data_IF_699597881862
#
_entry.id   IF_699597881862
#
_cell.length_a   1.000
_cell.length_b   1.000
_cell.length_c   1.000
_cell.angle_alpha   90.00
_cell.angle_beta   90.00
_cell.angle_gamma   90.00
#
_symmetry.space_group_name_H-M   'P 1'
#
loop_
_entity.id
_entity.type
_entity.pdbx_description
1 polymer ?
#
# COMPACT_ATOMS: atom_id res chain seq x y z
N UNK A 1 -16.92 3.61 -13.38
CA UNK A 1 -15.14 3.50 -13.12
C UNK A 1 -14.71 4.46 -14.35
N UNK A 2 -13.38 5.26 -13.61
CA UNK A 2 -13.01 6.22 -14.49
C UNK A 2 -12.70 5.43 -15.65
N UNK A 3 -12.28 6.17 -16.50
CA UNK A 3 -12.11 5.64 -18.14
C UNK A 3 -10.60 5.09 -18.46
N UNK A 4 -10.29 3.55 -18.96
CA UNK A 4 -9.00 3.13 -19.00
C UNK A 4 -8.10 3.95 -19.47
N UNK A 5 -6.98 4.16 -18.46
CA UNK A 5 -5.66 5.11 -18.86
C UNK A 5 -5.11 4.76 -20.31
N UNK A 6 -5.88 3.81 -21.08
CA UNK A 6 -5.08 3.90 -22.34
C UNK A 6 -6.35 4.64 -23.28
N UNK A 7 -7.26 4.82 -22.71
CA UNK A 7 -8.48 5.84 -23.29
C UNK A 7 -7.86 7.42 -23.13
N UNK A 8 -7.65 7.99 -21.85
CA UNK A 8 -6.71 8.69 -21.60
C UNK A 8 -5.53 9.43 -22.22
N UNK A 9 -5.06 8.81 -23.02
CA UNK A 9 -3.48 9.30 -24.10
C UNK A 9 -4.55 9.51 -25.09
N UNK A 10 -5.39 8.43 -26.03
CA UNK A 10 -5.70 8.74 -27.52
C UNK A 10 -6.51 10.12 -27.26
N UNK A 11 -7.24 10.07 -25.90
CA UNK A 11 -7.97 11.46 -26.35
C UNK A 11 -7.86 13.48 -25.20
N UNK A 12 -5.96 13.11 -24.87
CA UNK A 12 -5.43 14.24 -24.51
C UNK A 12 -5.14 14.83 -25.59
N UNK A 13 -5.77 16.38 -25.44
CA UNK A 13 -6.01 17.53 -26.08
C UNK A 13 -4.39 18.01 -26.20
N UNK A 14 -3.58 17.77 -24.73
CA UNK A 14 -2.46 18.67 -24.46
C UNK A 14 -1.15 17.68 -23.55
N UNK A 15 -0.39 17.47 -24.47
CA UNK A 15 0.83 16.71 -23.70
C UNK A 15 1.59 18.45 -22.94
N UNK A 16 1.33 18.17 -21.75
CA UNK A 16 2.01 19.51 -20.60
C UNK A 16 3.72 19.08 -20.95
N UNK A 17 4.14 18.04 -20.95
CA UNK A 17 5.68 17.60 -20.79
C UNK A 17 5.93 15.79 -21.19
N UNK A 18 7.15 16.29 -22.60
CA UNK A 18 7.60 15.00 -23.11
C UNK A 18 9.04 14.70 -22.62
N UNK A 19 9.31 13.72 -21.72
CA UNK A 19 10.68 12.71 -21.51
C UNK A 19 10.81 11.75 -21.80
N UNK A 20 11.61 12.27 -23.80
CA UNK A 20 12.12 10.79 -24.25
C UNK A 20 13.21 10.32 -23.67
N UNK A 21 13.06 8.91 -23.32
CA UNK A 21 14.02 7.75 -23.29
C UNK A 21 14.58 7.71 -24.20
N UNK A 22 14.00 7.22 -25.91
CA UNK A 22 14.92 7.45 -26.74
C UNK A 22 13.56 7.39 -27.84
N UNK A 23 14.15 7.36 -29.24
CA UNK A 23 13.04 7.82 -30.50
C UNK A 23 11.16 7.57 -30.41
N UNK A 24 11.29 6.39 -29.58
CA UNK A 24 10.22 5.25 -29.50
C UNK A 24 9.59 5.08 -28.62
N UNK A 25 10.03 5.88 -26.97
CA UNK A 25 9.59 5.54 -25.49
C UNK A 25 10.02 7.06 -25.25
N UNK A 26 9.27 6.70 -23.91
CA UNK A 26 9.20 8.25 -23.23
C UNK A 26 8.63 7.70 -21.85
N UNK A 27 8.28 9.35 -21.32
CA UNK A 27 7.04 9.17 -19.97
C UNK A 27 6.65 10.56 -20.46
N UNK A 28 5.33 10.63 -20.49
CA UNK A 28 4.41 12.19 -20.66
C UNK A 28 4.07 12.27 -19.02
N UNK A 29 3.76 13.77 -19.04
CA UNK A 29 2.61 14.56 -18.07
C UNK A 29 1.81 15.05 -19.00
N UNK A 30 0.67 14.22 -18.88
CA UNK A 30 -0.35 15.27 -19.82
C UNK A 30 -1.75 16.00 -18.97
N UNK A 31 -2.60 16.68 -19.37
CA UNK A 31 -3.33 17.41 -18.49
C UNK A 31 -4.64 16.31 -19.22
N UNK A 32 -6.24 15.85 -18.02
CA UNK A 32 -7.21 15.56 -18.47
C UNK A 32 -8.02 16.40 -17.38
N UNK A 33 -8.47 16.92 -17.95
CA UNK A 33 -9.75 17.42 -16.84
C UNK A 33 -9.53 18.00 -15.66
N UNK A 34 -8.62 18.94 -15.42
CA UNK A 34 -7.83 19.91 -14.77
C UNK A 34 -6.85 19.18 -13.68
N UNK A 35 -6.79 18.41 -14.12
CA UNK A 35 -5.09 16.83 -13.49
C UNK A 35 -4.39 16.30 -14.41
N UNK A 36 -2.88 17.08 -13.72
CA UNK A 36 -1.94 16.20 -14.23
C UNK A 36 -2.05 14.51 -14.33
N UNK A 37 -1.62 13.96 -15.41
CA UNK A 37 -1.29 12.36 -15.13
C UNK A 37 -0.10 11.97 -15.84
N UNK A 38 0.39 11.06 -15.30
CA UNK A 38 1.66 10.39 -15.95
C UNK A 38 1.09 9.25 -16.50
N UNK A 39 2.06 8.73 -17.58
CA UNK A 39 2.41 7.60 -18.32
C UNK A 39 3.57 7.59 -19.20
N UNK A 40 4.38 6.21 -19.11
CA UNK A 40 4.87 5.51 -19.80
C UNK A 40 4.40 5.55 -20.94
N UNK A 41 4.89 5.94 -22.43
CA UNK A 41 4.47 5.73 -23.60
C UNK A 41 5.49 4.94 -24.62
N UNK A 42 4.83 4.66 -25.53
CA UNK A 42 5.52 4.29 -26.93
C UNK A 42 5.14 4.82 -28.26
N UNK A 43 5.81 5.03 -29.16
CA UNK A 43 5.09 5.84 -30.56
C UNK A 43 5.97 4.77 -31.81
N UNK A 44 4.52 4.07 -31.61
CA UNK A 44 4.69 2.61 -32.51
C UNK A 44 3.98 3.29 -33.90
N UNK A 45 2.49 2.99 -34.24
CA UNK A 45 1.88 3.23 -35.31
C UNK A 45 0.79 4.58 -35.05
N UNK A 46 1.50 5.33 -33.94
CA UNK A 46 0.63 6.76 -33.10
C UNK A 46 1.65 6.67 -31.72
N UNK A 47 1.19 7.74 -30.91
CA UNK A 47 0.97 7.90 -29.22
C UNK A 47 0.28 6.90 -28.65
N UNK A 48 0.76 5.76 -27.96
CA UNK A 48 0.27 4.76 -27.16
C UNK A 48 0.83 4.77 -25.79
N UNK A 49 -0.07 4.39 -24.97
CA UNK A 49 0.88 3.82 -23.55
C UNK A 49 1.33 2.76 -23.50
N UNK A 50 2.69 2.69 -22.77
CA UNK A 50 3.19 1.64 -22.53
C UNK A 50 2.25 0.38 -22.29
N UNK A 51 3.00 -0.68 -22.19
CA UNK A 51 2.53 -2.29 -21.99
C UNK A 51 3.91 -2.98 -21.66
N UNK A 52 3.88 -3.71 -20.63
CA UNK A 52 5.02 -4.40 -20.10
C UNK A 52 5.98 -5.02 -21.10
N UNK A 53 5.28 -5.65 -22.49
CA UNK A 53 5.99 -5.91 -23.84
C UNK A 53 6.58 -5.11 -24.36
N UNK A 54 6.45 -3.19 -24.29
CA UNK A 54 7.35 -2.16 -24.25
C UNK A 54 8.09 -2.16 -23.66
N UNK A 55 8.91 -2.52 -22.06
CA UNK A 55 9.93 -2.49 -21.56
C UNK A 55 9.97 -0.84 -21.52
N UNK A 56 9.33 -0.06 -21.10
CA UNK A 56 9.81 1.43 -20.98
C UNK A 56 10.31 1.95 -19.42
N UNK A 57 9.87 0.92 -18.19
CA UNK A 57 10.38 1.00 -17.19
C UNK A 57 12.07 0.45 -16.73
N UNK A 58 11.92 -0.56 -17.36
CA UNK A 58 13.61 -1.50 -17.43
C UNK A 58 14.10 -0.35 -18.91
N UNK A 59 13.62 0.64 -19.71
CA UNK A 59 14.78 1.10 -20.89
C UNK A 59 14.65 2.21 -19.70
N UNK A 60 14.11 3.27 -18.92
CA UNK A 60 14.00 4.01 -17.83
C UNK A 60 15.65 4.11 -16.89
N UNK A 61 15.19 2.95 -16.53
CA UNK A 61 16.29 2.39 -15.02
C UNK A 61 17.81 2.01 -15.87
N UNK A 62 17.60 1.38 -17.30
CA UNK A 62 19.46 1.27 -17.69
C UNK A 62 19.72 2.43 -18.32
N UNK A 63 19.02 3.73 -18.89
CA UNK A 63 19.59 4.60 -19.26
C UNK A 63 19.75 5.92 -18.69
N UNK A 64 20.96 7.28 -18.77
CA UNK A 64 21.03 7.68 -18.05
C UNK A 64 19.18 9.05 -18.44
N UNK A 65 18.97 9.02 -17.21
CA UNK A 65 17.35 9.83 -17.21
C UNK A 65 17.38 10.95 -17.95
N UNK A 66 16.48 10.62 -18.39
CA UNK A 66 15.95 12.43 -19.21
C UNK A 66 16.24 13.80 -18.75
N UNK A 67 16.31 14.54 -19.78
CA UNK A 67 16.77 15.60 -18.83
C UNK A 67 15.54 16.53 -18.69
N UNK A 68 15.24 16.97 -17.57
CA UNK A 68 14.04 17.76 -16.84
C UNK A 68 13.51 16.98 -15.33
N UNK A 69 13.96 15.33 -15.89
CA UNK A 69 13.84 14.05 -14.37
C UNK A 69 15.01 14.62 -13.63
N UNK A 70 14.28 14.02 -12.38
CA UNK A 70 15.70 13.44 -11.40
C UNK A 70 15.33 12.31 -11.11
N UNK A 71 16.74 11.44 -10.79
CA UNK A 71 16.46 10.25 -10.05
C UNK A 71 17.70 10.08 -9.19
N UNK A 72 17.16 9.42 -7.92
CA UNK A 72 17.97 9.27 -6.89
C UNK A 72 18.53 7.42 -7.05
N UNK A 73 18.09 6.78 -7.74
CA UNK A 73 18.24 5.33 -8.44
C UNK A 73 19.25 5.29 -9.27
N UNK A 74 20.02 4.40 -8.87
CA UNK A 74 21.42 3.99 -9.64
C UNK A 74 21.20 3.27 -10.54
N UNK A 75 21.86 3.57 -12.13
CA UNK A 75 21.49 2.76 -13.26
C UNK A 75 21.33 1.29 -12.82
N UNK A 76 20.82 0.49 -13.69
CA UNK A 76 20.87 -1.32 -13.77
C UNK A 76 20.97 -1.50 -15.02
N UNK A 77 20.68 -3.17 -15.15
CA UNK A 77 20.66 -3.15 -16.42
C UNK A 77 19.35 -4.28 -16.20
N UNK A 78 18.32 -3.75 -17.40
CA UNK A 78 16.62 -4.83 -16.43
C UNK A 78 16.51 -4.85 -18.27
N UNK A 79 15.80 -6.15 -18.73
CA UNK A 79 15.45 -6.51 -20.02
C UNK A 79 14.03 -7.39 -20.28
N UNK A 80 13.51 -7.30 -19.22
CA UNK A 80 12.02 -7.61 -18.88
C UNK A 80 10.98 -7.24 -17.80
N UNK A 81 10.03 -6.82 -18.33
CA UNK A 81 8.80 -5.85 -17.46
C UNK A 81 7.77 -6.77 -17.27
N UNK A 82 7.01 -6.86 -16.69
CA UNK A 82 5.99 -7.52 -16.27
C UNK A 82 4.81 -6.78 -15.46
N UNK A 83 3.76 -6.42 -15.41
CA UNK A 83 2.63 -5.78 -14.66
C UNK A 83 1.93 -6.30 -13.29
N UNK A 84 1.89 -5.85 -12.34
CA UNK A 84 1.23 -6.19 -11.19
C UNK A 84 -0.42 -5.94 -11.37
N UNK A 85 -1.30 -6.59 -11.31
CA UNK A 85 -2.75 -6.20 -11.71
C UNK A 85 -3.08 -5.62 -10.36
N UNK A 86 -2.41 -5.61 -9.04
CA UNK A 86 -3.19 -5.35 -7.82
C UNK A 86 -3.55 -4.07 -7.79
N UNK A 87 -3.36 -3.13 -7.96
CA UNK A 87 -3.47 -1.55 -7.29
C UNK A 87 -4.34 -0.90 -8.39
N UNK A 88 -5.19 -0.29 -7.60
CA UNK A 88 -6.35 1.11 -8.35
C UNK A 88 -6.02 2.36 -8.08
N UNK A 89 -4.79 2.10 -7.10
CA UNK A 89 -3.94 3.90 -7.54
C UNK A 89 -2.92 3.94 -8.19
N UNK A 90 -2.00 3.03 -8.10
CA UNK A 90 -1.30 3.74 -8.71
C UNK A 90 -0.52 1.98 -10.10
N UNK A 91 0.40 2.29 -10.41
CA UNK A 91 0.56 1.17 -11.77
C UNK A 91 1.95 0.22 -10.99
N UNK A 92 2.16 -0.90 -10.91
CA UNK A 92 3.27 -1.41 -10.45
C UNK A 92 3.60 -2.52 -11.61
N UNK A 93 4.83 -1.87 -12.00
CA UNK A 93 5.78 -3.16 -12.67
C UNK A 93 6.65 -3.61 -12.33
N UNK A 94 7.17 -5.22 -12.83
CA UNK A 94 8.38 -5.48 -11.84
C UNK A 94 9.10 -6.12 -13.19
N UNK A 95 10.63 -5.74 -12.82
CA UNK A 95 11.77 -5.85 -13.58
C UNK A 95 12.63 -6.94 -13.21
N UNK A 96 12.72 -8.08 -14.16
CA UNK A 96 13.52 -8.99 -14.25
C UNK A 96 13.16 -10.01 -12.94
N UNK A 97 12.19 -9.94 -11.86
CA UNK A 97 11.55 -10.45 -10.84
C UNK A 97 12.74 -10.09 -9.66
N UNK A 98 13.36 -8.55 -9.66
CA UNK A 98 14.30 -8.13 -9.07
C UNK A 98 13.95 -6.75 -8.32
N UNK A 99 13.16 -5.81 -9.07
CA UNK A 99 13.02 -4.68 -9.25
C UNK A 99 11.29 -4.56 -9.48
N UNK A 100 10.32 -3.97 -8.19
CA UNK A 100 9.34 -3.65 -8.41
C UNK A 100 9.32 -2.06 -8.90
N UNK A 101 8.85 -0.71 -9.62
CA UNK A 101 8.74 0.20 -9.65
C UNK A 101 7.19 0.24 -9.69
N UNK A 102 6.80 1.01 -8.96
CA UNK A 102 5.73 1.76 -8.26
C UNK A 102 5.56 3.30 -9.35
N UNK A 103 4.39 3.21 -10.67
CA UNK A 103 4.26 4.94 -11.09
C UNK A 103 3.25 5.57 -10.40
N UNK A 104 3.53 6.41 -9.79
CA UNK A 104 2.19 7.63 -9.46
C UNK A 104 1.37 7.71 -10.78
N UNK A 105 -0.06 7.51 -10.44
CA UNK A 105 -1.12 8.30 -11.39
C UNK A 105 -0.69 10.00 -12.36
N UNK A 106 -0.48 10.88 -10.84
CA UNK A 106 -0.16 11.81 -11.36
C UNK A 106 0.79 12.33 -10.15
N UNK A 107 1.55 13.41 -10.97
CA UNK A 107 2.71 14.06 -10.20
C UNK A 107 2.35 14.66 -8.92
N UNK A 108 2.86 14.44 -8.14
CA UNK A 108 2.62 15.13 -6.47
C UNK A 108 3.74 14.46 -5.42
N UNK A 109 3.82 16.02 -4.29
CA UNK A 109 4.23 15.35 -3.06
C UNK A 109 4.48 14.60 -2.95
N UNK A 110 5.20 13.51 -2.41
CA UNK A 110 4.70 12.17 -2.05
C UNK A 110 5.35 12.27 -0.39
N UNK A 111 4.38 12.16 0.48
CA UNK A 111 4.97 11.82 2.02
C UNK A 111 5.33 10.49 2.06
N UNK A 112 4.54 9.27 0.97
CA UNK A 112 5.38 8.14 1.31
C UNK A 112 6.56 7.81 0.97
N UNK A 113 6.89 8.56 0.12
CA UNK A 113 8.58 8.61 -0.58
C UNK A 113 9.29 8.75 0.61
N UNK A 114 8.87 9.78 1.54
CA UNK A 114 9.71 11.02 2.46
C UNK A 114 9.93 9.93 3.42
N UNK A 115 8.80 8.83 3.91
CA UNK A 115 7.97 7.87 5.30
C UNK A 115 9.63 6.73 4.66
N UNK A 116 9.68 6.23 3.59
CA UNK A 116 10.47 5.33 3.03
C UNK A 116 11.70 5.90 3.10
N UNK A 117 12.28 6.89 3.04
CA UNK A 117 13.49 7.40 3.20
C UNK A 117 13.62 7.63 4.59
N UNK A 118 12.80 7.73 5.38
CA UNK A 118 13.13 8.10 6.86
C UNK A 118 13.14 6.77 7.36
N UNK A 119 12.62 5.96 7.24
CA UNK A 119 12.72 4.67 7.84
C UNK A 119 14.43 3.91 7.16
N UNK A 120 14.70 4.14 6.03
CA UNK A 120 16.07 3.61 5.65
C UNK A 120 16.41 4.33 6.76
N UNK A 121 16.78 5.22 6.15
CA UNK A 121 18.06 5.81 7.13
C UNK A 121 18.15 5.72 8.38
N UNK A 122 16.90 5.17 8.78
CA UNK A 122 16.91 4.54 10.35
C UNK A 122 17.28 3.53 10.81
N UNK A 123 17.47 2.71 9.83
CA UNK A 123 17.90 1.06 9.29
C UNK A 123 16.35 0.43 10.13
N UNK A 124 15.11 0.81 9.42
CA UNK A 124 14.22 -0.31 9.58
C UNK A 124 14.02 -1.32 8.83
N UNK A 125 14.02 -3.01 9.34
CA UNK A 125 14.73 -4.11 8.62
C UNK A 125 13.10 -4.65 7.68
N UNK A 126 12.66 -3.67 7.94
CA UNK A 126 10.91 -4.96 7.48
C UNK A 126 10.90 -3.70 6.50
N UNK A 127 11.41 -3.01 5.47
CA UNK A 127 11.06 -2.33 4.28
C UNK A 127 11.79 -3.11 3.38
N UNK A 128 11.02 -3.40 2.01
CA UNK A 128 11.71 -3.76 1.14
C UNK A 128 12.88 -2.99 0.45
N UNK A 129 14.32 -2.68 0.39
CA UNK A 129 14.81 -2.23 0.00
C UNK A 129 14.81 -0.82 -0.67
N UNK A 130 14.76 0.22 -0.47
CA UNK A 130 14.42 1.59 -1.48
C UNK A 130 15.83 1.44 -2.36
N UNK A 131 15.53 1.17 -3.54
CA UNK A 131 16.33 1.85 -4.52
C UNK A 131 16.52 3.36 -5.16
N UNK A 132 15.33 3.53 -5.05
CA UNK A 132 15.22 5.64 -5.06
C UNK A 132 13.97 5.68 -5.65
N UNK A 133 13.83 7.14 -6.11
CA UNK A 133 12.84 7.91 -6.71
C UNK A 133 13.13 8.50 -8.04
N UNK A 134 11.69 8.69 -8.65
CA UNK A 134 12.09 9.25 -9.82
C UNK A 134 11.57 10.49 -9.60
N UNK A 135 11.81 11.40 -9.69
CA UNK A 135 11.13 13.25 -9.61
C UNK A 135 10.94 13.74 -11.00
N UNK A 136 9.93 14.75 -11.14
CA UNK A 136 9.74 15.97 -11.97
C UNK A 136 9.96 17.30 -11.27
N UNK A 137 10.45 17.86 -10.87
CA UNK A 137 10.69 19.21 -10.32
C UNK A 137 10.63 18.46 -8.81
N UNK A 138 10.25 19.06 -7.84
CA UNK A 138 9.62 18.13 -6.59
C UNK A 138 8.29 17.16 -6.27
N UNK A 139 7.86 17.23 -7.37
CA UNK A 139 7.25 15.85 -7.42
C UNK A 139 7.10 14.56 -7.82
N UNK A 140 7.32 13.78 -7.02
CA UNK A 140 7.18 12.37 -7.34
C UNK A 140 6.50 11.80 -8.74
N UNK A 141 6.89 10.88 -9.18
CA UNK A 141 6.58 10.36 -10.39
C UNK A 141 6.54 8.53 -10.26
N UNK A 142 7.80 8.28 -9.72
CA UNK A 142 7.49 6.51 -9.62
C UNK A 142 8.93 6.48 -8.51
N UNK A 143 8.40 5.04 -7.54
CA UNK A 143 9.47 4.79 -6.89
C UNK A 143 9.84 3.20 -7.32
N UNK A 144 11.41 2.94 -6.78
CA UNK A 144 11.74 1.71 -7.05
C UNK A 144 12.50 1.15 -5.66
N UNK A 145 11.97 -0.39 -5.34
CA UNK A 145 11.98 -0.76 -4.29
C UNK A 145 12.44 -2.65 -4.87
N UNK A 146 13.30 -3.01 -3.81
CA UNK A 146 13.22 -5.05 -4.34
C UNK A 146 12.58 -5.73 -4.33
N UNK A 147 12.01 -6.01 -5.30
CA UNK A 147 10.87 -7.19 -5.37
C UNK A 147 11.25 -8.30 -4.75
N UNK A 148 10.38 -8.54 -3.86
CA UNK A 148 10.35 -9.59 -2.82
C UNK A 148 9.75 -10.63 -3.12
N UNK A 149 10.46 -11.62 -3.66
CA UNK A 149 9.81 -13.08 -4.49
C UNK A 149 9.41 -14.00 -3.18
N UNK A 150 7.98 -14.17 -4.23
CA UNK A 150 7.18 -15.95 -3.19
C UNK A 150 6.69 -15.08 -1.87
N UNK A 151 6.39 -14.05 -1.91
CA UNK A 151 5.63 -13.37 -0.78
C UNK A 151 4.09 -13.08 -0.91
N UNK A 152 3.19 -13.57 -0.04
CA UNK A 152 1.89 -13.23 -0.30
C UNK A 152 1.36 -12.14 0.61
N UNK A 153 0.36 -11.22 0.26
CA UNK A 153 -0.35 -10.38 0.74
C UNK A 153 -0.64 -10.78 2.34
N UNK A 154 -1.16 -9.86 3.17
CA UNK A 154 -1.67 -9.95 4.70
C UNK A 154 -3.49 -10.63 4.32
N UNK A 155 -3.82 -9.98 3.38
CA UNK A 155 -5.11 -10.91 3.09
C UNK A 155 -5.19 -12.59 2.85
N UNK A 156 -4.30 -12.82 2.02
CA UNK A 156 -4.01 -13.71 1.67
C UNK A 156 -3.96 -15.09 3.33
N UNK A 157 -2.42 -14.50 3.31
CA UNK A 157 -2.08 -15.21 4.52
C UNK A 157 -3.05 -15.59 5.76
N UNK A 158 -3.20 -13.81 6.17
CA UNK A 158 -3.89 -14.08 7.55
C UNK A 158 -5.17 -14.06 7.96
N UNK A 159 -5.77 -14.47 6.47
CA UNK A 159 -7.08 -15.22 6.12
C UNK A 159 -6.66 -17.06 6.19
N UNK A 160 -5.71 -17.07 5.82
CA UNK A 160 -5.58 -18.33 6.04
C UNK A 160 -5.14 -19.02 7.94
N UNK A 161 -4.50 -18.04 8.64
CA UNK A 161 -4.19 -18.10 9.57
C UNK A 161 -5.62 -17.72 10.45
N UNK A 162 -6.10 -16.96 10.34
CA UNK A 162 -7.82 -17.18 10.62
C UNK A 162 -8.83 -18.38 10.96
N UNK A 163 -8.76 -19.37 9.28
CA UNK A 163 -9.34 -20.45 9.01
C UNK A 163 -8.66 -21.81 10.01
N UNK A 164 -7.28 -20.99 9.88
CA UNK A 164 -6.38 -22.50 10.77
C UNK A 164 -6.40 -22.05 12.53
N UNK A 165 -7.32 -21.32 12.72
CA UNK A 165 -7.38 -20.56 14.62
C UNK A 165 -5.69 -20.50 14.62
N UNK A 166 -4.68 -19.68 14.42
CA UNK A 166 -3.07 -19.75 14.60
C UNK A 166 -3.33 -18.36 14.92
N UNK A 167 -2.89 -18.69 16.48
CA UNK A 167 -2.65 -17.72 17.18
C UNK A 167 -0.91 -17.83 17.50
N UNK A 168 0.03 -17.97 16.35
CA UNK A 168 1.32 -18.51 16.91
C UNK A 168 1.96 -16.97 16.96
N UNK A 169 3.29 -17.17 16.87
CA UNK A 169 4.45 -16.28 16.65
C UNK A 169 4.51 -15.08 16.19
N UNK A 170 3.57 -14.99 14.50
CA UNK A 170 3.26 -14.45 13.54
C UNK A 170 2.46 -13.05 14.26
N UNK A 171 1.86 -12.86 15.19
CA UNK A 171 1.32 -12.13 15.73
C UNK A 171 1.84 -10.81 16.74
N UNK A 172 3.22 -11.51 17.51
CA UNK A 172 4.21 -11.28 18.42
C UNK A 172 5.10 -10.51 17.66
N UNK A 173 5.24 -11.21 16.06
CA UNK A 173 6.10 -10.50 15.15
C UNK A 173 5.88 -9.23 14.36
N UNK A 174 4.41 -9.16 14.22
CA UNK A 174 3.66 -8.32 13.60
C UNK A 174 3.84 -6.78 14.95
N UNK A 175 3.45 -7.17 15.97
CA UNK A 175 3.13 -6.10 16.80
C UNK A 175 4.90 -5.18 17.40
N UNK A 176 6.02 -5.76 17.05
CA UNK A 176 7.20 -5.88 16.73
C UNK A 176 8.19 -5.29 15.74
N UNK A 177 7.26 -5.48 14.54
CA UNK A 177 7.70 -4.81 13.42
C UNK A 177 6.54 -3.41 13.59
N UNK A 178 5.14 -3.40 13.81
CA UNK A 178 4.63 -1.85 14.13
C UNK A 178 5.74 -1.10 15.08
N UNK A 179 5.90 -1.82 16.52
CA UNK A 179 6.65 -1.23 17.62
C UNK A 179 8.07 -0.72 16.38
N UNK A 180 8.78 -1.45 15.77
CA UNK A 180 9.86 -0.67 15.59
C UNK A 180 9.53 0.79 14.62
N UNK A 181 8.81 0.08 13.06
CA UNK A 181 8.60 0.69 12.58
C UNK A 181 8.21 2.27 12.81
N UNK A 182 7.32 2.56 13.89
CA UNK A 182 6.94 3.81 14.73
C UNK A 182 8.11 4.61 15.27
N UNK A 183 8.98 3.72 15.55
CA UNK A 183 9.61 4.34 16.14
C UNK A 183 11.19 4.77 15.21
N UNK A 184 10.61 3.96 14.44
CA UNK A 184 11.86 4.61 12.61
C UNK A 184 11.42 6.01 12.11
N UNK A 185 10.43 6.01 12.24
CA UNK A 185 9.19 6.83 11.66
C UNK A 185 9.53 8.30 12.20
N UNK A 186 10.03 8.27 13.86
CA UNK A 186 10.28 9.82 14.45
C UNK A 186 9.32 10.54 14.53
N UNK A 187 8.09 10.11 14.80
CA UNK A 187 7.27 10.72 15.19
C UNK A 187 5.70 10.92 14.03
N UNK A 188 6.32 10.40 12.30
CA UNK A 188 5.28 9.84 11.61
C UNK A 188 4.52 8.54 11.76
N UNK A 189 3.77 8.12 10.80
CA UNK A 189 2.66 6.97 11.48
C UNK A 189 2.41 6.63 9.48
N UNK A 190 2.36 5.45 9.58
CA UNK A 190 2.51 5.01 8.13
C UNK A 190 0.77 5.33 7.57
N UNK A 191 -0.33 5.43 8.28
CA UNK A 191 -1.59 6.49 7.95
C UNK A 191 -2.72 5.53 7.19
N UNK A 192 -2.21 4.03 6.76
CA UNK A 192 -3.44 3.53 6.38
C UNK A 192 -2.50 1.88 6.43
N UNK A 193 -2.77 1.69 7.82
CA UNK A 193 -2.07 0.46 8.28
C UNK A 193 -2.57 -0.91 8.29
N UNK A 194 -3.20 -1.51 7.50
CA UNK A 194 -3.43 -2.84 7.73
C UNK A 194 -3.21 -4.14 7.30
N UNK A 195 -3.14 -5.19 7.52
CA UNK A 195 -2.70 -6.30 6.91
C UNK A 195 -2.58 -6.59 5.57
N UNK A 196 -3.10 -5.43 5.42
CA UNK A 196 -2.86 -5.65 3.58
C UNK A 196 -1.81 -5.17 3.13
N UNK A 197 -1.47 -4.16 4.14
CA UNK A 197 0.43 -3.78 3.83
C UNK A 197 1.37 -4.40 3.89
N UNK A 198 1.16 -5.96 4.28
CA UNK A 198 1.73 -7.14 5.09
C UNK A 198 2.20 -7.82 4.11
N UNK A 199 3.50 -7.70 3.69
CA UNK A 199 3.42 -8.95 2.87
C UNK A 199 4.37 -9.97 3.83
N UNK A 200 4.02 -11.45 3.37
CA UNK A 200 5.11 -12.56 4.31
C UNK A 200 5.30 -13.30 3.70
N UNK A 201 6.99 -13.57 3.49
CA UNK A 201 7.56 -14.79 2.67
C UNK A 201 7.20 -16.11 2.89
N UNK A 202 6.63 -16.64 1.69
CA UNK A 202 6.36 -17.81 1.97
C UNK A 202 7.08 -19.40 2.68
N UNK A 203 8.38 -18.95 2.62
CA UNK A 203 9.46 -20.22 3.09
C UNK A 203 9.97 -19.93 4.62
N UNK A 204 9.28 -18.61 5.34
CA UNK A 204 9.55 -18.15 6.17
C UNK A 204 8.65 -17.14 7.12
N UNK A 205 8.76 -17.08 8.20
CA UNK A 205 8.09 -16.07 8.96
C UNK A 205 8.07 -14.29 9.11
N UNK A 206 9.15 -14.20 8.12
CA UNK A 206 9.78 -12.72 7.79
C UNK A 206 8.35 -12.10 6.89
N UNK A 207 8.01 -10.94 7.58
CA UNK A 207 7.35 -9.73 7.07
C UNK A 207 8.28 -8.60 6.47
N UNK A 208 7.09 -7.73 6.02
CA UNK A 208 7.78 -6.72 5.13
C UNK A 208 6.65 -5.69 5.13
N UNK A 209 6.77 -4.80 5.46
CA UNK A 209 5.78 -3.76 5.18
C UNK A 209 5.80 -2.86 3.86
N UNK A 210 4.83 -2.74 3.47
CA UNK A 210 4.60 -1.63 1.85
C UNK A 210 3.77 -0.65 1.82
N UNK A 211 3.27 0.13 1.08
CA UNK A 211 3.24 1.41 1.08
C UNK A 211 2.41 2.78 1.64
N UNK A 212 3.44 3.41 1.84
CA UNK A 212 3.21 4.49 3.05
C UNK A 212 2.50 5.74 2.46
N UNK A 213 1.86 5.87 1.25
CA UNK A 213 0.90 6.92 0.81
C UNK A 213 0.13 7.42 1.89
N UNK A 214 -0.48 6.57 2.84
CA UNK A 214 -1.52 6.93 3.90
C UNK A 214 -2.71 6.58 3.18
N UNK A 215 -4.08 6.81 3.73
CA UNK A 215 -5.39 7.08 3.62
C UNK A 215 -5.64 7.91 2.22
N UNK A 216 -6.05 7.25 0.96
CA UNK A 216 -6.43 8.38 0.11
C UNK A 216 -7.72 9.10 0.18
N UNK A 217 -8.58 8.89 0.80
CA UNK A 217 -9.30 9.58 1.45
C UNK A 217 -9.33 10.40 2.61
N UNK A 218 -8.47 10.95 3.31
CA UNK A 218 -7.57 11.57 4.08
C UNK A 218 -7.94 13.15 3.64
N UNK A 219 -8.14 13.69 4.24
CA UNK A 219 -8.11 15.46 3.91
C UNK A 219 -7.52 16.01 4.69
N UNK A 220 -7.32 15.45 6.07
CA UNK A 220 -6.85 16.32 7.13
C UNK A 220 -5.17 16.28 7.13
N UNK A 221 -4.75 17.40 8.00
CA UNK A 221 -2.94 17.36 7.94
C UNK A 221 -3.01 15.86 8.92
N UNK A 222 -1.91 15.28 8.54
CA UNK A 222 -1.35 13.57 8.56
C UNK A 222 -1.39 13.46 10.47
N UNK A 223 -2.37 12.85 10.84
CA UNK A 223 -1.79 12.40 12.28
C UNK A 223 -0.20 12.16 12.37
N UNK A 224 0.03 12.42 13.81
CA UNK A 224 1.17 11.53 14.09
C UNK A 224 0.78 10.89 15.41
N UNK A 225 -0.55 10.77 15.28
CA UNK A 225 -0.68 9.59 16.42
C UNK A 225 -0.95 7.86 16.16
N UNK A 226 0.03 7.28 17.10
CA UNK A 226 0.46 5.93 16.69
C UNK A 226 -0.48 4.91 16.70
N UNK A 227 -1.84 5.29 17.62
CA UNK A 227 -2.87 4.80 18.00
C UNK A 227 -3.55 4.39 16.92
N UNK A 228 -3.70 5.45 15.52
CA UNK A 228 -4.28 4.99 14.53
C UNK A 228 -3.99 3.82 13.62
N UNK A 229 -2.86 3.49 13.48
CA UNK A 229 -1.90 2.58 12.94
C UNK A 229 -2.46 1.04 13.82
N UNK A 230 -2.24 1.53 14.85
CA UNK A 230 -2.52 0.53 15.85
C UNK A 230 -3.85 0.08 15.77
N UNK A 231 -5.12 1.40 15.73
CA UNK A 231 -6.22 0.91 15.51
C UNK A 231 -6.77 0.00 13.85
N UNK A 232 -6.02 0.68 13.42
CA UNK A 232 -6.47 0.25 12.00
C UNK A 232 -6.25 -1.32 11.41
N UNK A 233 -4.96 -1.46 11.90
CA UNK A 233 -4.38 -3.32 12.52
C UNK A 233 -5.18 -4.26 12.86
N UNK A 234 -5.56 -3.17 14.08
CA UNK A 234 -6.69 -3.77 14.89
C UNK A 234 -8.04 -4.52 14.10
N UNK A 235 -8.93 -3.68 13.91
CA UNK A 235 -10.02 -3.61 12.82
C UNK A 235 -9.65 -4.27 11.30
N UNK A 236 -8.80 -4.22 11.13
CA UNK A 236 -8.55 -4.68 9.63
C UNK A 236 -8.68 -6.62 10.08
N UNK A 237 -8.21 -7.33 11.44
CA UNK A 237 -8.54 -8.45 11.83
C UNK A 237 -9.90 -8.61 11.82
N UNK A 238 -10.28 -7.64 11.95
CA UNK A 238 -12.07 -8.17 11.74
C UNK A 238 -12.49 -8.07 10.28
N UNK A 239 -12.06 -7.53 9.39
CA UNK A 239 -12.62 -7.92 7.92
C UNK A 239 -11.64 -9.31 8.35
N UNK A 240 -10.19 -9.51 8.14
CA UNK A 240 -9.87 -10.98 8.37
C UNK A 240 -10.44 -12.25 8.65
N UNK A 241 -11.62 -11.85 9.83
CA UNK A 241 -12.11 -12.68 10.09
C UNK A 241 -13.57 -12.61 9.14
N UNK A 242 -14.60 -11.63 8.71
CA UNK A 242 -15.53 -11.71 8.16
C UNK A 242 -15.15 -12.56 6.84
N UNK A 243 -13.56 -12.26 6.41
CA UNK A 243 -13.25 -12.91 5.14
C UNK A 243 -13.57 -14.67 5.20
N UNK A 244 -12.68 -14.95 6.34
CA UNK A 244 -13.06 -16.03 6.53
C UNK A 244 -14.37 -16.64 6.70
N UNK A 245 -15.63 -16.02 7.49
CA UNK A 245 -16.23 -16.64 7.67
C UNK A 245 -17.69 -17.05 6.04
N UNK A 246 -17.36 -15.80 5.72
CA UNK A 246 -17.72 -15.74 4.21
C UNK A 246 -16.98 -17.35 3.15
N UNK A 247 -15.54 -17.51 3.67
CA UNK A 247 -15.86 -18.80 2.78
C UNK A 247 -15.55 -20.53 3.51
N UNK A 248 -16.66 -19.78 4.55
CA UNK A 248 -17.39 -21.22 5.67
C UNK A 248 -16.69 -21.47 6.96
N UNK A 249 -15.90 -20.68 7.50
CA UNK A 249 -15.57 -20.80 8.60
C UNK A 249 -16.59 -20.51 9.69
N UNK A 250 -16.11 -21.28 10.56
CA UNK A 250 -17.46 -21.12 11.64
C UNK A 250 -17.46 -19.59 12.66
N UNK A 251 -18.52 -18.95 12.95
CA UNK A 251 -18.74 -17.56 12.91
C UNK A 251 -17.85 -17.53 14.62
N UNK A 252 -18.39 -18.62 15.91
CA UNK A 252 -17.96 -18.22 17.06
C UNK A 252 -16.48 -18.75 17.20
N UNK A 253 -15.93 -19.67 16.38
CA UNK A 253 -14.46 -19.26 16.28
C UNK A 253 -13.80 -18.05 15.81
N UNK A 254 -14.15 -17.96 14.93
CA UNK A 254 -13.59 -16.64 14.40
C UNK A 254 -13.65 -15.47 14.95
N UNK A 255 -14.51 -15.15 15.37
CA UNK A 255 -14.61 -14.21 16.76
C UNK A 255 -14.16 -14.07 17.82
N UNK A 256 -14.04 -15.43 18.01
CA UNK A 256 -12.95 -15.91 19.51
C UNK A 256 -11.60 -15.59 18.87
N UNK A 257 -11.35 -15.99 17.45
CA UNK A 257 -9.58 -15.34 17.10
C UNK A 257 -9.40 -14.00 17.08
N UNK A 258 -10.56 -13.67 16.76
CA UNK A 258 -10.54 -11.96 16.59
C UNK A 258 -9.97 -11.38 17.77
N UNK A 259 -10.78 -11.85 19.06
CA UNK A 259 -10.51 -10.75 19.87
C UNK A 259 -9.16 -11.36 20.67
N UNK A 260 -8.89 -12.53 20.53
CA UNK A 260 -7.54 -13.45 20.98
C UNK A 260 -6.18 -12.42 20.27
N UNK A 261 -6.47 -11.94 19.05
CA UNK A 261 -5.38 -11.69 17.64
C UNK A 261 -5.06 -10.29 18.21
N UNK A 262 -6.04 -9.11 18.95
CA UNK A 262 -6.41 -8.16 18.53
C UNK A 262 -5.17 -8.25 20.54
N UNK A 263 -5.77 -8.79 21.59
CA UNK A 263 -5.56 -8.71 22.80
C UNK A 263 -4.15 -8.67 22.87
N UNK A 264 -3.64 -10.06 21.74
CA UNK A 264 -1.61 -11.15 21.65
C UNK A 264 -1.12 -9.69 21.04
N UNK A 265 -1.81 -8.80 20.09
CA UNK A 265 -1.21 -7.68 19.16
C UNK A 265 -1.17 -6.56 20.06
N UNK A 266 -1.97 -5.60 21.06
CA UNK A 266 -1.85 -5.02 21.60
C UNK A 266 -0.81 -5.15 22.47
N UNK A 267 -1.33 -5.92 22.97
CA UNK A 267 -0.31 -6.41 24.58
C UNK A 267 1.00 -6.01 24.27
N UNK A 268 1.57 -7.27 23.07
CA UNK A 268 3.00 -7.01 22.57
C UNK A 268 3.30 -5.48 21.96
N UNK A 269 2.58 -5.01 21.38
CA UNK A 269 2.79 -3.79 20.81
C UNK A 269 3.07 -2.47 21.82
N UNK A 270 2.11 -2.61 23.16
CA UNK A 270 2.38 -1.58 24.06
C UNK A 270 3.52 -2.31 24.95
N UNK A 271 3.58 -3.31 25.01
CA UNK A 271 4.86 -4.18 26.20
C UNK A 271 5.08 -3.41 27.21
N UNK A 272 3.43 -3.57 28.20
CA UNK A 272 3.45 -3.12 29.10
C UNK A 272 2.86 -1.73 29.85
N UNK A 273 3.14 -1.09 28.75
CA UNK A 273 3.06 0.46 28.94
C UNK A 273 1.42 0.12 29.20
N UNK A 274 1.04 1.45 29.63
CA UNK A 274 -0.33 1.43 29.99
C UNK A 274 -0.77 2.76 28.24
N UNK A 275 -1.98 2.10 28.17
CA UNK A 275 -2.70 2.72 27.11
C UNK A 275 -4.17 2.91 26.96
N UNK A 276 -4.91 3.71 26.32
CA UNK A 276 -6.34 3.89 26.55
C UNK A 276 -7.17 2.67 25.43
N UNK A 277 -7.44 1.76 26.76
CA UNK A 277 -8.20 0.77 25.29
C UNK A 277 -9.29 1.34 24.62
N UNK A 278 -10.36 2.54 25.30
CA UNK A 278 -11.54 3.07 25.22
C UNK A 278 -11.34 3.55 24.59
N UNK A 279 -9.68 4.75 23.81
CA UNK A 279 -9.74 5.23 22.44
C UNK A 279 -9.41 4.28 21.37
N UNK A 280 -8.52 3.09 21.76
CA UNK A 280 -8.12 2.51 20.82
C UNK A 280 -9.34 2.23 19.81
N UNK A 281 -10.68 1.59 21.01
CA UNK A 281 -11.58 1.00 20.38
C UNK A 281 -13.04 2.10 19.69
N UNK A 282 -12.65 3.33 20.28
CA UNK A 282 -13.34 4.12 19.55
C UNK A 282 -12.85 4.49 18.22
N UNK A 283 -11.58 4.24 18.18
CA UNK A 283 -11.00 4.77 16.73
C UNK A 283 -10.97 3.76 16.24
N UNK A 284 -11.28 2.08 15.81
CA UNK A 284 -11.68 1.31 15.24
C UNK A 284 -13.11 1.44 14.99
N UNK A 285 -13.70 2.01 15.69
CA UNK A 285 -15.39 2.13 15.25
C UNK A 285 -15.81 3.19 14.42
N UNK A 286 -14.82 4.09 14.49
CA UNK A 286 -14.78 5.13 13.53
C UNK A 286 -14.24 4.94 12.20
N UNK A 287 -13.43 4.15 12.34
CA UNK A 287 -12.77 3.52 10.86
C UNK A 287 -13.69 2.60 9.82
N UNK A 288 -14.50 1.93 11.07
CA UNK A 288 -15.36 1.13 10.35
C UNK A 288 -16.64 2.01 9.58
N UNK A 289 -17.02 2.87 10.31
CA UNK A 289 -17.53 3.80 9.55
C UNK A 289 -17.10 4.73 8.36
N UNK A 290 -16.02 4.82 8.22
CA UNK A 290 -15.49 5.51 7.53
C UNK A 290 -15.25 4.35 5.50
N UNK A 291 -14.87 2.89 6.29
CA UNK A 291 -14.49 2.05 5.78
C UNK A 291 -15.98 1.34 4.92
N UNK A 292 -16.95 1.54 5.96
CA UNK A 292 -18.27 1.06 5.00
C UNK A 292 -18.54 2.15 3.93
N UNK A 293 -18.20 3.81 3.97
CA UNK A 293 -19.11 4.77 3.33
C UNK A 293 -17.94 4.46 2.00
N UNK A 294 -16.73 4.01 2.25
CA UNK A 294 -15.67 3.72 1.18
C UNK A 294 -16.71 2.27 -0.01
N UNK A 295 -16.66 1.70 0.52
CA UNK A 295 -16.83 0.39 0.22
C UNK A 295 -18.54 0.42 -0.11
N UNK A 296 -19.52 1.39 -0.12
CA UNK A 296 -20.71 1.57 -0.74
C UNK A 296 -20.10 2.53 -1.88
N UNK A 297 -19.84 3.31 -2.27
CA UNK A 297 -19.15 4.26 -2.83
C UNK A 297 -18.06 3.25 -4.28
N UNK A 298 -17.39 2.67 -3.80
CA UNK A 298 -15.94 1.56 -4.80
C UNK A 298 -16.04 0.47 -4.58
N UNK A 299 -16.61 -0.29 -3.64
CA UNK A 299 -15.82 -1.36 -4.00
C UNK A 299 -17.19 -2.37 -3.08
N UNK A 300 -18.47 -1.84 -3.24
CA UNK A 300 -19.70 -2.61 -3.37
C UNK A 300 -20.03 -4.11 -2.81
N UNK A 301 -18.94 -4.93 -3.38
CA UNK A 301 -18.71 -6.06 -3.05
C UNK A 301 -18.03 -6.72 -1.55
N UNK A 302 -17.16 -5.68 -1.19
CA UNK A 302 -16.30 -5.91 0.13
C UNK A 302 -17.58 -5.20 1.17
N UNK A 303 -18.34 -4.81 0.90
CA UNK A 303 -19.08 -4.02 1.72
C UNK A 303 -19.46 -4.78 3.15
N UNK A 304 -19.39 -6.26 2.88
CA UNK A 304 -19.83 -7.35 3.66
C UNK A 304 -18.67 -7.57 5.13
N UNK A 305 -17.50 -6.61 5.24
CA UNK A 305 -16.51 -7.01 6.02
C UNK A 305 -16.79 -5.62 7.00
N UNK A 306 -16.87 -4.51 6.23
CA UNK A 306 -16.75 -3.31 7.75
C UNK A 306 -18.37 -3.52 7.71
N UNK A 307 -19.45 -4.28 7.47
CA UNK A 307 -20.63 -4.68 7.71
C UNK A 307 -20.56 -5.46 9.12
N UNK A 308 -20.08 -6.68 8.85
CA UNK A 308 -19.59 -7.40 10.30
C UNK A 308 -18.80 -6.62 11.31
N UNK A 309 -17.47 -6.19 10.88
CA UNK A 309 -16.65 -5.87 11.95
C UNK A 309 -17.77 -4.33 12.57
N UNK A 310 -18.25 -3.59 12.54
CA UNK A 310 -19.43 -2.82 12.86
C UNK A 310 -20.32 -3.60 14.09
N UNK A 311 -21.30 -4.40 12.99
CA UNK A 311 -22.27 -5.24 13.69
C UNK A 311 -21.37 -5.83 15.39
N UNK A 312 -20.35 -6.67 15.01
CA UNK A 312 -19.14 -6.96 15.95
C UNK A 312 -19.15 -6.48 17.48
N UNK A 313 -18.65 -5.44 16.55
CA UNK A 313 -17.82 -4.22 17.70
C UNK A 313 -18.86 -3.58 18.63
N UNK A 314 -19.94 -3.28 18.19
CA UNK A 314 -21.39 -2.79 18.60
C UNK A 314 -21.72 -3.99 19.63
N UNK A 315 -21.44 -5.26 19.46
CA UNK A 315 -22.17 -6.19 20.59
C UNK A 315 -20.96 -6.55 21.84
N UNK A 316 -19.61 -6.10 21.50
CA UNK A 316 -18.49 -5.53 22.30
C UNK A 316 -18.57 -4.78 23.33
N UNK A 317 -19.72 -3.78 22.50
CA UNK A 317 -19.74 -1.96 23.50
C UNK A 317 -18.28 -1.50 22.77
N UNK A 318 -18.10 -1.60 21.70
CA UNK A 318 -16.84 -0.82 21.15
C UNK A 318 -17.17 0.36 20.58
N UNK A 319 -17.26 2.32 20.79
CA UNK A 319 -17.50 2.85 20.71
C UNK A 319 -18.74 3.47 21.48
N UNK A 320 -19.24 2.67 22.63
CA UNK A 320 -19.91 3.16 23.00
C UNK A 320 -19.92 4.24 24.42
N UNK A 321 -19.73 5.67 23.71
CA UNK A 321 -20.08 6.52 24.67
C UNK A 321 -21.54 7.34 24.17
#
# INVERSE_FOLDING_TARGET
MPASRSELISTCSDVSVDFPISDSAGVLIFESGNKNFIAPYVKDKGLRRANAKDCVSAQLLSNPIPEGLRSTIAPGSYSQERFISVDQSNESVVLDESVIVKWQLSPHKSLGAHKEEVLTDNGFAYLPELLGNIYWKDKLLASANKYIQGTSDGWTWCVEKAKERDLGPWIENLAQLTSEMHRCLEGLIHGDFHVGQILKTAHSDRLWVIDFEGDPLSTESESTDVLQDVASMCASFFHVGAVAIKYGADSEVIREWILQTEAIFTSKYFNGSAFDITALHALMSSLEVRELKYADKFLPQWRYAPEFAISYMKELGYGSN
#
